data_IF_599338090811
#
_entry.id   IF_599338090811
#
_cell.length_a   1.000
_cell.length_b   1.000
_cell.length_c   1.000
_cell.angle_alpha   90.00
_cell.angle_beta   90.00
_cell.angle_gamma   90.00
#
_symmetry.space_group_name_H-M   'P 1'
#
loop_
_entity.id
_entity.type
_entity.pdbx_description
1 polymer ?
#
# COMPACT_ATOMS: atom_id res chain seq x y z
N UNK A 1 -4.65 -7.24 8.33
CA UNK A 1 -4.06 -6.86 9.45
C UNK A 1 -3.51 -5.05 8.50
N UNK A 2 -2.92 -4.68 9.29
CA UNK A 2 -2.69 -2.78 8.50
C UNK A 2 -1.51 -2.81 8.72
N UNK A 3 -0.69 -1.52 8.05
CA UNK A 3 0.67 -1.90 8.55
C UNK A 3 0.83 -0.11 7.52
N UNK A 4 1.76 0.88 8.72
CA UNK A 4 2.22 1.63 8.28
C UNK A 4 3.72 2.13 8.77
N UNK A 5 4.73 2.94 8.03
CA UNK A 5 6.09 2.94 7.59
C UNK A 5 6.72 3.31 9.07
N UNK A 6 5.91 4.45 9.29
CA UNK A 6 7.10 4.99 10.97
C UNK A 6 6.19 4.36 11.96
N UNK A 7 5.69 3.34 12.22
CA UNK A 7 4.98 3.27 13.39
C UNK A 7 5.72 1.70 14.08
N UNK A 8 6.12 1.61 15.64
CA UNK A 8 6.71 0.25 15.91
C UNK A 8 6.09 -0.48 15.66
N UNK A 9 6.12 -1.31 14.58
CA UNK A 9 5.18 -2.17 14.11
C UNK A 9 5.26 -3.91 14.50
N UNK A 10 4.93 -4.31 15.53
CA UNK A 10 4.55 -6.18 15.27
C UNK A 10 3.59 -6.74 14.42
N UNK A 11 3.39 -6.45 13.69
CA UNK A 11 2.27 -6.88 12.93
C UNK A 11 2.92 -7.93 12.36
N UNK A 12 3.69 -7.41 11.12
CA UNK A 12 4.96 -7.64 10.57
C UNK A 12 5.13 -9.44 11.37
N UNK A 13 5.58 -9.12 12.14
CA UNK A 13 6.01 -10.33 12.90
C UNK A 13 4.65 -11.59 13.12
N UNK A 14 3.60 -10.77 14.05
CA UNK A 14 2.26 -11.13 13.55
C UNK A 14 1.99 -12.07 12.39
N UNK A 15 1.99 -11.19 11.20
CA UNK A 15 1.60 -11.85 10.44
C UNK A 15 2.31 -13.08 9.34
N UNK A 16 4.22 -13.04 10.01
CA UNK A 16 4.44 -13.99 10.08
C UNK A 16 4.35 -15.23 10.56
N UNK A 17 3.82 -15.33 12.03
CA UNK A 17 3.81 -16.68 12.62
C UNK A 17 2.66 -16.96 12.44
N UNK A 18 1.12 -16.15 11.64
CA UNK A 18 -0.14 -16.97 11.24
C UNK A 18 0.03 -17.59 9.98
N UNK A 19 1.11 -16.77 8.39
CA UNK A 19 1.05 -17.49 7.94
C UNK A 19 2.27 -18.93 7.98
N UNK A 20 3.17 -19.15 9.24
CA UNK A 20 3.98 -20.15 9.22
C UNK A 20 3.00 -21.34 10.36
N UNK A 21 1.66 -20.77 10.53
CA UNK A 21 0.79 -21.74 11.24
C UNK A 21 -0.14 -21.87 9.87
N UNK A 22 0.05 -21.72 8.96
CA UNK A 22 -0.81 -22.02 7.54
C UNK A 22 -2.37 -21.47 7.49
N UNK A 23 -2.92 -20.03 8.16
CA UNK A 23 -3.55 -19.37 8.12
C UNK A 23 -3.16 -18.13 7.26
N UNK A 24 -4.53 -17.68 6.65
CA UNK A 24 -4.29 -16.68 5.59
C UNK A 24 -4.79 -15.47 5.91
N UNK A 25 -3.62 -14.57 5.56
CA UNK A 25 -3.72 -12.88 5.74
C UNK A 25 -3.36 -12.41 4.68
N UNK A 26 -4.69 -11.33 4.30
CA UNK A 26 -5.17 -10.58 4.11
C UNK A 26 -4.91 -8.86 4.90
N UNK A 27 -4.29 -7.78 3.97
CA UNK A 27 -4.09 -6.91 4.24
C UNK A 27 -4.73 -5.95 4.27
N UNK A 28 -6.11 -5.45 4.85
CA UNK A 28 -7.15 -4.44 4.21
C UNK A 28 -6.41 -2.93 4.17
N UNK A 29 -5.60 -2.98 4.81
CA UNK A 29 -4.94 -1.08 4.64
C UNK A 29 -3.09 -1.43 4.98
N UNK A 30 -2.37 -0.75 3.88
CA UNK A 30 -1.70 0.04 4.55
C UNK A 30 -1.21 1.53 3.99
N UNK A 31 -0.19 2.48 4.73
CA UNK A 31 0.16 3.54 4.30
C UNK A 31 1.89 3.31 4.38
N UNK A 32 2.49 4.19 3.29
CA UNK A 32 3.94 4.31 2.61
C UNK A 32 4.65 5.58 3.69
N UNK A 33 3.65 6.07 4.90
CA UNK A 33 4.14 6.80 5.77
C UNK A 33 3.61 6.74 6.88
N UNK A 34 3.52 7.73 8.27
CA UNK A 34 3.20 7.68 9.69
C UNK A 34 1.71 7.76 9.37
N UNK A 35 1.21 6.71 10.43
CA UNK A 35 0.13 6.50 10.69
C UNK A 35 -0.72 7.60 10.99
N UNK A 36 -0.31 8.59 11.45
CA UNK A 36 -0.81 10.00 11.67
C UNK A 36 -0.83 11.08 10.71
N UNK A 37 -0.10 10.67 9.51
CA UNK A 37 -0.55 11.19 8.20
C UNK A 37 0.56 12.46 7.90
N UNK A 38 1.76 12.54 9.01
CA UNK A 38 2.64 13.48 9.08
C UNK A 38 3.91 12.78 8.57
N UNK A 39 4.56 14.05 7.81
CA UNK A 39 6.20 13.94 7.35
C UNK A 39 6.00 13.44 5.94
N UNK A 40 6.74 12.31 5.15
CA UNK A 40 7.03 12.09 3.75
C UNK A 40 7.07 10.56 3.55
N UNK A 41 7.15 10.14 2.11
CA UNK A 41 6.93 8.81 2.18
C UNK A 41 8.49 8.46 2.37
N UNK A 42 8.07 7.18 3.40
CA UNK A 42 9.44 6.28 3.83
C UNK A 42 9.49 5.37 2.80
N UNK A 43 10.43 5.37 1.66
CA UNK A 43 10.94 4.64 0.96
C UNK A 43 11.37 3.48 0.86
N UNK A 44 12.49 3.35 2.14
CA UNK A 44 12.72 1.70 2.54
C UNK A 44 12.19 1.01 3.52
N UNK A 45 11.10 1.60 4.35
CA UNK A 45 10.18 0.75 4.75
C UNK A 45 8.91 0.30 4.31
N UNK A 46 9.01 1.12 2.66
CA UNK A 46 7.36 0.77 1.92
C UNK A 46 7.82 -0.79 1.13
N UNK A 47 9.40 -0.43 0.80
CA UNK A 47 10.13 -1.42 -0.61
C UNK A 47 9.85 -2.77 0.67
N UNK A 48 10.50 -2.91 1.80
CA UNK A 48 10.68 -3.86 3.00
C UNK A 48 9.37 -4.43 3.20
N UNK A 49 8.19 -3.46 2.99
CA UNK A 49 6.71 -3.88 3.83
C UNK A 49 6.52 -4.62 1.80
N UNK A 50 6.71 -4.22 0.62
CA UNK A 50 6.20 -4.80 -0.46
C UNK A 50 6.55 -6.23 -0.91
N UNK A 51 7.98 -6.14 -0.41
CA UNK A 51 9.14 -7.47 -0.17
C UNK A 51 8.34 -8.57 0.16
N UNK A 52 8.02 -7.89 1.55
CA UNK A 52 7.76 -8.67 2.39
C UNK A 52 5.94 -9.49 1.53
N UNK A 53 5.01 -8.52 1.09
CA UNK A 53 3.94 -9.05 0.74
C UNK A 53 4.03 -9.94 -0.86
N UNK A 54 5.15 -9.30 -0.97
CA UNK A 54 4.89 -10.01 -2.78
C UNK A 54 5.44 -11.88 -2.43
N UNK A 55 6.86 -11.72 -1.49
CA UNK A 55 7.15 -12.99 -1.18
C UNK A 55 6.17 -14.28 -0.66
N UNK A 56 5.26 -13.49 0.26
CA UNK A 56 4.09 -14.64 0.52
C UNK A 56 3.09 -14.66 -0.11
N UNK A 57 2.96 -13.78 -1.27
CA UNK A 57 1.48 -13.47 -1.60
C UNK A 57 0.51 -13.18 -1.63
N UNK A 58 0.94 -12.44 -0.13
CA UNK A 58 -0.64 -11.32 0.29
C UNK A 58 -1.00 -10.12 -0.31
N UNK A 59 -2.45 -10.20 -0.16
CA UNK A 59 -3.14 -9.19 -1.38
C UNK A 59 -3.10 -7.63 -0.30
N UNK A 60 -2.93 -6.73 -0.71
CA UNK A 60 -3.17 -5.45 -0.25
C UNK A 60 -4.11 -4.36 -0.48
N UNK A 61 -4.52 -3.53 0.13
CA UNK A 61 -5.42 -2.06 -0.36
C UNK A 61 -4.40 -1.07 0.51
N UNK A 62 -3.60 0.08 -0.03
CA UNK A 62 -3.72 1.61 0.16
C UNK A 62 -4.58 2.14 0.85
N UNK A 63 -4.22 2.87 1.95
CA UNK A 63 -4.82 4.20 2.76
C UNK A 63 -4.32 5.27 1.75
N UNK A 64 -4.93 6.16 1.19
CA UNK A 64 -6.45 5.74 0.25
C UNK A 64 -6.28 6.76 -0.47
N UNK A 65 -7.64 6.50 -1.35
CA UNK A 65 -8.11 7.42 -2.30
C UNK A 65 -8.82 8.62 -2.00
N UNK A 66 -7.84 9.60 -1.42
CA UNK A 66 -8.37 11.06 -0.76
C UNK A 66 -7.70 12.37 -1.56
N UNK A 67 -8.13 13.47 -1.09
CA UNK A 67 -7.81 14.85 -1.53
C UNK A 67 -7.23 15.52 -0.50
N UNK A 68 -6.84 14.91 0.85
CA UNK A 68 -6.81 15.53 2.00
C UNK A 68 -5.32 15.77 2.00
N UNK A 69 -4.97 17.11 2.82
CA UNK A 69 -3.38 17.63 3.03
C UNK A 69 -2.49 16.85 4.55
N UNK A 70 -2.54 15.76 3.39
CA UNK A 70 -1.80 15.07 4.54
C UNK A 70 -0.75 13.58 3.87
N UNK A 71 0.20 12.92 3.67
CA UNK A 71 1.00 12.05 3.14
C UNK A 71 0.17 10.95 2.79
N UNK A 72 -0.96 10.59 3.34
CA UNK A 72 -1.90 9.60 3.05
C UNK A 72 -2.97 9.75 2.20
N UNK A 73 -2.91 10.92 1.49
CA UNK A 73 -4.02 10.96 0.76
C UNK A 73 -3.18 10.55 -0.89
N UNK A 74 -3.53 9.75 -1.89
CA UNK A 74 -3.05 9.72 -3.01
C UNK A 74 -3.47 10.45 -3.79
N UNK A 75 -4.25 11.92 -3.37
CA UNK A 75 -4.97 12.81 -4.46
C UNK A 75 -4.04 14.74 -4.01
N UNK A 76 -4.09 15.19 -4.63
CA UNK A 76 -3.52 17.03 -4.45
C UNK A 76 -5.09 17.34 -3.59
N UNK A 77 -4.63 18.11 -2.50
CA UNK A 77 -6.02 19.03 -2.46
C UNK A 77 -6.88 19.58 -3.44
N UNK A 78 -8.34 19.16 -3.19
CA UNK A 78 -9.28 20.20 -4.22
C UNK A 78 -9.30 19.37 -5.47
N UNK A 79 -8.57 17.80 -5.89
CA UNK A 79 -8.75 17.09 -7.29
C UNK A 79 -10.16 16.51 -7.29
N UNK A 80 -10.96 16.74 -7.91
CA UNK A 80 -12.46 15.74 -7.79
C UNK A 80 -12.38 14.22 -8.59
N UNK A 81 -13.29 13.95 -8.59
CA UNK A 81 -13.51 12.44 -8.96
C UNK A 81 -12.92 12.33 -10.58
N UNK A 82 -13.34 13.18 -11.36
CA UNK A 82 -12.63 13.49 -12.84
C UNK A 82 -11.45 13.02 -13.12
N UNK A 83 -10.36 13.52 -12.39
CA UNK A 83 -8.91 13.74 -11.99
C UNK A 83 -8.43 12.64 -11.19
N UNK A 84 -9.07 11.61 -10.58
CA UNK A 84 -8.59 10.36 -10.10
C UNK A 84 -7.49 9.59 -10.49
N UNK A 85 -7.53 9.51 -12.48
CA UNK A 85 -7.01 9.04 -13.80
C UNK A 85 -5.62 9.53 -13.93
N UNK A 86 -5.68 10.95 -13.06
CA UNK A 86 -4.96 12.09 -13.93
C UNK A 86 -3.16 12.18 -12.75
N UNK A 87 -2.51 11.68 -13.44
CA UNK A 87 -1.17 11.26 -12.92
C UNK A 87 -0.65 13.04 -12.21
N UNK A 88 -0.88 13.97 -12.63
CA UNK A 88 -0.78 15.50 -12.05
C UNK A 88 -1.29 16.17 -10.83
N UNK A 89 -2.41 15.15 -10.91
CA UNK A 89 -3.26 15.58 -9.36
C UNK A 89 -2.62 14.29 -8.23
N UNK A 90 -2.06 13.46 -8.65
CA UNK A 90 -1.34 12.45 -7.53
C UNK A 90 -0.21 13.12 -6.52
N UNK A 91 -0.55 13.09 -5.27
CA UNK A 91 0.83 13.30 -4.05
C UNK A 91 1.61 12.48 -4.44
N UNK A 92 3.17 12.51 -3.99
CA UNK A 92 4.17 11.57 -3.57
C UNK A 92 3.83 10.54 -3.53
N UNK A 93 2.49 10.34 -2.44
CA UNK A 93 2.56 9.21 -2.17
C UNK A 93 2.06 8.36 -2.87
N UNK A 94 0.56 8.82 -3.10
CA UNK A 94 -0.23 8.05 -4.76
C UNK A 94 0.45 8.05 -6.12
N UNK A 95 1.65 8.92 -6.60
CA UNK A 95 2.63 8.57 -7.64
C UNK A 95 3.39 7.06 -7.09
N UNK A 96 3.86 7.26 -5.88
CA UNK A 96 4.67 6.05 -5.77
C UNK A 96 3.93 5.09 -5.56
N UNK A 97 3.03 4.63 -5.13
CA UNK A 97 1.95 4.06 -4.37
C UNK A 97 1.38 3.04 -6.35
N UNK A 98 1.26 4.00 -6.97
CA UNK A 98 0.85 3.66 -8.19
C UNK A 98 1.76 2.95 -9.34
N UNK A 99 3.06 3.69 -9.25
CA UNK A 99 4.72 2.71 -9.83
C UNK A 99 3.99 1.65 -9.28
N UNK A 100 4.40 1.50 -7.94
CA UNK A 100 4.43 -0.13 -7.76
C UNK A 100 3.16 -0.89 -8.20
N UNK A 101 1.96 -0.73 -8.11
CA UNK A 101 0.59 -1.28 -8.56
C UNK A 101 0.58 -1.54 -9.82
N UNK A 102 0.78 -0.54 -10.87
CA UNK A 102 0.90 -0.34 -12.05
C UNK A 102 1.41 -1.07 -12.71
N UNK A 103 1.15 -2.41 -13.21
CA UNK A 103 2.06 -3.24 -14.16
C UNK A 103 2.36 -4.37 -13.60
N UNK A 104 2.23 -4.51 -12.09
CA UNK A 104 2.45 -5.60 -11.38
C UNK A 104 1.31 -7.09 -11.87
N UNK A 105 1.18 -7.54 -12.57
CA UNK A 105 0.54 -8.69 -12.72
C UNK A 105 1.38 -9.64 -11.91
N UNK A 106 0.25 -10.21 -10.28
CA UNK A 106 0.70 -10.90 -9.65
C UNK A 106 0.52 -12.36 -10.12
N UNK A 107 -0.51 -12.58 -11.24
CA UNK A 107 -0.78 -13.63 -11.72
C UNK A 107 -2.27 -14.44 -11.40
N UNK A 108 -3.24 -14.77 -12.49
CA UNK A 108 -3.54 -16.08 -12.78
C UNK A 108 -4.10 -15.78 -14.53
N UNK A 109 -3.38 -16.86 -15.45
CA UNK A 109 -3.90 -16.60 -16.38
C UNK A 109 -5.11 -17.90 -16.00
N UNK A 110 -6.36 -17.67 -16.37
CA UNK A 110 -7.12 -19.05 -16.29
C UNK A 110 -7.26 -19.37 -17.84
N UNK A 111 -6.44 -20.62 -17.99
CA UNK A 111 -6.65 -21.52 -18.98
C UNK A 111 -7.47 -22.14 -18.99
N UNK A 112 -9.08 -21.59 -19.64
CA UNK A 112 -9.63 -23.18 -19.91
C UNK A 112 -9.35 -24.05 -20.20
N UNK A 113 -9.57 -25.32 -20.01
CA UNK A 113 -9.62 -26.73 -20.07
C UNK A 113 -10.31 -27.21 -20.72
#
# INVERSE_FOLDING_TARGET
MHYYTNLPDTNIQKAKTAISLGLPVFISEYGVCSAYGNGTVNYNASKAFWDFTDQNNLSYFSWALTDCDSCLCALVNHANSSQVGDKTYWTESGAYINKKLWGTDQGLICSVG
#
